data_IF_963588252253
#
_entry.id   IF_963588252253
#
_cell.length_a   1.000
_cell.length_b   1.000
_cell.length_c   1.000
_cell.angle_alpha   90.00
_cell.angle_beta   90.00
_cell.angle_gamma   90.00
#
_symmetry.space_group_name_H-M   'P 1'
#
loop_
_entity.id
_entity.type
_entity.pdbx_description
1 polymer ?
#
# COMPACT_ATOMS: atom_id res chain seq x y z
N UNK A 1 -10.01 10.07 -8.82
CA UNK A 1 -9.00 9.93 -10.14
C UNK A 1 -9.72 9.09 -10.64
N UNK A 2 -8.87 9.23 -11.76
CA UNK A 2 -9.47 8.27 -12.99
C UNK A 2 -8.22 7.28 -13.89
N UNK A 3 -8.47 5.89 -14.00
CA UNK A 3 -7.19 5.44 -14.82
C UNK A 3 -7.65 5.98 -16.20
N UNK A 4 -6.24 6.04 -16.52
CA UNK A 4 -6.52 6.43 -17.84
C UNK A 4 -5.86 5.35 -18.86
N UNK A 5 -7.03 6.05 -19.80
CA UNK A 5 -7.87 5.08 -20.74
C UNK A 5 -7.14 4.66 -21.92
N UNK A 6 -5.94 5.27 -22.21
CA UNK A 6 -4.55 4.96 -23.03
C UNK A 6 -4.28 3.70 -22.77
N UNK A 7 -3.58 3.40 -21.35
CA UNK A 7 -3.29 2.02 -20.60
C UNK A 7 -4.24 1.13 -19.67
N UNK A 8 -5.81 1.71 -19.52
CA UNK A 8 -6.51 0.87 -19.50
C UNK A 8 -7.66 1.33 -20.53
N UNK A 9 -7.79 0.59 -21.28
CA UNK A 9 -9.04 0.89 -21.96
C UNK A 9 -10.59 0.51 -21.80
N UNK A 10 -10.76 -0.80 -21.10
CA UNK A 10 -11.63 -0.91 -20.39
C UNK A 10 -12.52 -0.05 -19.88
N UNK A 11 -11.65 1.51 -19.18
CA UNK A 11 -12.27 2.80 -18.24
C UNK A 11 -12.75 3.49 -18.92
N UNK A 12 -12.81 3.78 -20.63
CA UNK A 12 -13.40 4.19 -21.67
C UNK A 12 -14.95 4.22 -21.14
N UNK A 13 -15.40 5.94 -21.16
CA UNK A 13 -17.09 5.62 -20.67
C UNK A 13 -17.11 5.69 -19.03
N UNK A 14 -15.91 6.02 -18.69
CA UNK A 14 -16.13 6.64 -17.05
C UNK A 14 -16.61 5.67 -15.73
N UNK A 15 -15.91 3.67 -16.41
CA UNK A 15 -16.53 2.88 -15.55
C UNK A 15 -14.99 2.48 -14.77
N UNK A 16 -13.74 3.57 -15.05
CA UNK A 16 -13.37 3.39 -13.76
C UNK A 16 -12.41 1.65 -14.12
N UNK A 17 -12.19 1.01 -13.11
CA UNK A 17 -11.93 -0.16 -12.76
C UNK A 17 -12.37 -0.61 -12.51
N UNK A 18 -14.25 -0.99 -12.79
CA UNK A 18 -15.04 -2.07 -12.55
C UNK A 18 -14.56 -3.28 -13.78
N UNK A 19 -14.48 -2.77 -14.95
CA UNK A 19 -14.32 -4.09 -15.64
C UNK A 19 -12.93 -4.82 -15.43
N UNK A 20 -12.25 -4.54 -15.13
CA UNK A 20 -10.88 -4.92 -14.70
C UNK A 20 -11.12 -6.02 -13.44
N UNK A 21 -11.69 -5.27 -12.58
CA UNK A 21 -12.17 -5.69 -11.13
C UNK A 21 -12.88 -7.44 -11.35
N UNK A 22 -13.65 -7.25 -12.28
CA UNK A 22 -15.19 -8.48 -12.29
C UNK A 22 -14.12 -9.01 -13.09
N UNK A 23 -13.12 -9.24 -14.17
CA UNK A 23 -12.29 -10.34 -15.05
C UNK A 23 -11.86 -10.57 -13.76
N UNK A 24 -10.96 -9.96 -12.99
CA UNK A 24 -9.78 -10.57 -11.82
C UNK A 24 -10.99 -11.90 -10.74
N UNK A 25 -12.10 -10.88 -10.59
CA UNK A 25 -13.00 -11.70 -9.75
C UNK A 25 -13.41 -12.69 -10.41
N UNK A 26 -13.52 -12.97 -11.72
CA UNK A 26 -14.39 -14.49 -12.41
C UNK A 26 -12.97 -15.36 -12.30
N UNK A 27 -11.41 -15.11 -12.25
CA UNK A 27 -10.73 -16.10 -12.10
C UNK A 27 -10.19 -16.41 -10.56
N UNK A 28 -11.55 -16.02 -9.42
CA UNK A 28 -10.94 -15.66 -8.42
C UNK A 28 -10.27 -15.52 -7.55
N UNK A 29 -9.33 -14.20 -8.18
CA UNK A 29 -8.22 -13.48 -7.49
C UNK A 29 -9.14 -12.17 -7.17
N UNK A 30 -7.91 -11.18 -7.03
CA UNK A 30 -8.32 -10.44 -5.89
C UNK A 30 -7.26 -9.24 -6.42
N UNK A 31 -8.19 -7.58 -6.40
CA UNK A 31 -7.51 -6.79 -7.09
C UNK A 31 -7.52 -5.79 -6.33
N UNK A 32 -6.56 -4.93 -6.38
CA UNK A 32 -5.71 -3.49 -5.64
C UNK A 32 -5.46 -2.35 -6.08
N UNK A 33 -5.39 -1.62 -5.68
CA UNK A 33 -4.89 -0.47 -5.89
C UNK A 33 -3.73 0.40 -5.34
N UNK A 34 -2.78 1.49 -5.93
CA UNK A 34 -1.56 1.78 -5.06
C UNK A 34 -2.62 3.31 -5.65
N UNK A 35 -2.58 3.87 -4.38
CA UNK A 35 -2.96 5.84 -4.55
C UNK A 35 -1.99 6.22 -3.65
N UNK A 36 -1.88 7.21 -3.85
CA UNK A 36 -1.58 8.59 -3.42
C UNK A 36 -1.77 9.21 -2.11
N UNK A 37 -1.57 9.66 -0.81
CA UNK A 37 -2.11 10.76 0.00
C UNK A 37 -2.97 11.77 -0.58
N UNK A 38 -4.20 11.94 -0.13
CA UNK A 38 -4.12 13.19 -0.33
C UNK A 38 -5.50 13.88 -1.03
N UNK A 39 -4.76 14.33 -1.98
CA UNK A 39 -5.78 15.44 -3.48
C UNK A 39 -4.51 15.82 -3.85
N UNK A 40 -4.69 15.47 -5.57
CA UNK A 40 -3.97 15.72 -6.51
C UNK A 40 -3.44 17.02 -6.77
N UNK A 41 -2.31 18.16 -7.04
CA UNK A 41 -2.09 19.47 -7.49
C UNK A 41 -3.09 19.81 -8.61
N UNK A 42 -3.23 19.26 -9.63
CA UNK A 42 -4.41 19.46 -10.45
C UNK A 42 -5.59 19.79 -10.57
N UNK A 43 -6.30 18.40 -9.58
CA UNK A 43 -7.15 19.21 -8.85
C UNK A 43 -7.68 20.62 -7.69
N UNK A 44 -6.96 20.52 -7.35
CA UNK A 44 -5.91 21.62 -6.28
C UNK A 44 -5.87 23.08 -7.39
N UNK A 45 -5.13 23.11 -8.51
CA UNK A 45 -5.14 24.05 -9.06
C UNK A 45 -6.35 24.47 -9.68
N UNK A 46 -6.94 23.60 -10.22
CA UNK A 46 -8.15 23.85 -10.94
C UNK A 46 -9.66 23.84 -10.15
N UNK A 47 -9.26 23.73 -8.84
CA UNK A 47 -9.99 24.54 -7.66
C UNK A 47 -11.40 22.88 -7.77
N UNK A 48 -11.60 22.02 -7.77
CA UNK A 48 -12.74 21.73 -8.26
C UNK A 48 -13.29 21.65 -7.10
N UNK A 49 -14.84 21.25 -7.65
CA UNK A 49 -16.05 21.12 -6.16
C UNK A 49 -16.05 19.74 -5.42
N UNK A 50 -15.60 20.03 -3.99
CA UNK A 50 -15.90 18.20 -3.36
C UNK A 50 -17.17 17.50 -3.16
N UNK A 51 -17.16 16.06 -3.61
CA UNK A 51 -18.10 15.25 -3.79
C UNK A 51 -18.80 15.07 -2.52
N UNK A 52 -19.80 15.69 -2.31
CA UNK A 52 -20.77 14.82 -1.07
C UNK A 52 -21.47 13.62 -1.31
N UNK A 53 -20.82 12.31 -0.63
CA UNK A 53 -21.59 11.06 -1.50
C UNK A 53 -22.80 10.78 -0.65
N UNK A 54 -23.56 11.50 0.38
CA UNK A 54 -25.04 11.43 0.76
C UNK A 54 -25.97 11.67 -0.33
N UNK A 55 -26.09 13.12 -0.96
CA UNK A 55 -26.23 13.86 -1.91
C UNK A 55 -25.98 13.79 -3.25
N UNK A 56 -24.73 13.28 -3.59
CA UNK A 56 -24.50 13.16 -5.12
C UNK A 56 -24.32 14.69 -5.95
N UNK A 57 -24.04 15.81 -4.38
CA UNK A 57 -23.88 17.00 -5.03
C UNK A 57 -22.38 17.77 -4.71
N UNK A 58 -22.17 19.05 -5.02
CA UNK A 58 -21.03 19.52 -4.12
C UNK A 58 -21.39 19.72 -2.21
N UNK A 59 -20.45 19.59 -1.78
CA UNK A 59 -19.89 19.63 -0.35
C UNK A 59 -20.55 20.61 -0.09
N UNK A 60 -21.21 21.23 0.69
CA UNK A 60 -21.64 22.21 1.63
C UNK A 60 -21.79 22.21 2.94
N UNK A 61 -21.03 23.39 3.75
CA UNK A 61 -20.83 23.08 5.35
C UNK A 61 -20.87 24.68 5.49
N UNK A 62 -21.94 24.65 7.01
CA UNK A 62 -21.56 26.37 7.05
C UNK A 62 -22.12 27.54 6.13
N UNK A 63 -23.05 26.95 4.99
CA UNK A 63 -23.54 27.64 4.00
C UNK A 63 -22.78 28.15 3.10
N UNK A 64 -21.58 27.90 2.66
CA UNK A 64 -20.38 27.71 1.28
C UNK A 64 -20.28 26.40 1.42
N UNK A 65 -20.35 26.52 -0.34
CA UNK A 65 -19.44 25.42 -1.05
C UNK A 65 -17.71 25.29 -0.94
N UNK A 66 -17.70 24.44 -0.75
CA UNK A 66 -15.83 23.89 -0.84
C UNK A 66 -15.45 23.19 -1.93
N UNK A 67 -13.71 23.84 -1.70
CA UNK A 67 -13.57 22.91 -3.18
C UNK A 67 -11.82 22.72 -2.59
N UNK A 68 -11.47 22.17 -3.56
CA UNK A 68 -9.79 21.49 -3.53
C UNK A 68 -9.04 22.34 -2.95
N UNK A 69 -9.06 23.94 -3.29
CA UNK A 69 -8.22 24.38 -2.38
C UNK A 69 -8.55 24.91 -0.98
N UNK A 70 -9.91 24.86 -0.78
CA UNK A 70 -10.07 25.01 0.87
C UNK A 70 -9.55 23.93 1.80
N UNK A 71 -8.94 22.61 1.32
CA UNK A 71 -8.93 21.50 2.17
C UNK A 71 -7.27 20.65 1.63
N UNK A 72 -6.71 21.53 0.32
CA UNK A 72 -5.22 20.93 0.32
C UNK A 72 -3.96 21.82 0.81
N UNK A 73 -3.19 20.79 1.49
CA UNK A 73 -2.51 21.46 2.69
C UNK A 73 -0.84 21.47 1.67
N UNK A 74 -0.36 22.63 0.84
CA UNK A 74 0.44 22.52 -0.04
C UNK A 74 2.21 22.39 0.34
N UNK A 75 1.86 22.27 1.82
CA UNK A 75 3.49 22.25 2.79
C UNK A 75 3.31 21.20 3.14
N UNK A 76 2.63 20.36 3.26
CA UNK A 76 2.60 18.39 2.95
C UNK A 76 2.14 17.46 1.91
N UNK A 77 3.23 18.33 0.53
CA UNK A 77 3.38 17.51 -0.55
C UNK A 77 4.06 16.08 -0.23
N UNK A 78 4.09 15.51 -0.90
CA UNK A 78 4.48 13.53 -1.39
C UNK A 78 6.10 14.35 -1.31
N UNK A 79 7.02 14.06 -0.48
CA UNK A 79 8.82 14.28 -0.54
C UNK A 79 9.23 13.85 -2.14
N UNK A 80 8.82 13.13 -2.55
CA UNK A 80 9.37 12.45 -3.72
C UNK A 80 8.43 12.46 -5.20
N UNK A 81 7.50 13.13 -5.08
CA UNK A 81 6.49 13.99 -6.02
C UNK A 81 5.60 15.13 -5.32
N UNK A 82 6.91 16.06 -5.40
CA UNK A 82 6.21 17.54 -5.23
C UNK A 82 5.52 18.06 -5.61
N UNK A 83 5.01 17.50 -7.21
CA UNK A 83 4.05 18.00 -8.15
C UNK A 83 2.98 17.51 -8.25
N UNK A 84 2.68 16.39 -7.77
CA UNK A 84 1.78 15.21 -7.83
C UNK A 84 0.56 15.52 -6.74
N UNK A 85 0.83 15.26 -5.63
CA UNK A 85 -0.02 15.08 -4.75
C UNK A 85 0.16 16.00 -3.36
N UNK A 86 -0.86 16.36 -2.33
CA UNK A 86 -0.51 16.91 -1.34
C UNK A 86 -1.58 16.45 -0.40
N UNK A 87 -1.10 16.49 0.95
CA UNK A 87 -2.30 15.76 1.82
C UNK A 87 -3.41 17.10 1.96
N UNK A 88 -4.36 16.75 2.37
CA UNK A 88 -5.64 17.27 2.78
C UNK A 88 -6.26 17.01 4.70
N UNK A 89 -6.62 18.59 4.57
CA UNK A 89 -7.19 19.07 6.06
C UNK A 89 -8.29 18.11 6.84
N UNK A 90 -8.01 17.10 7.20
CA UNK A 90 -8.95 16.52 7.90
C UNK A 90 -9.57 16.67 8.90
N UNK A 91 -9.19 17.51 9.76
CA UNK A 91 -9.68 18.93 10.64
C UNK A 91 -11.24 18.85 10.02
N UNK A 92 -11.41 19.64 8.57
CA UNK A 92 -12.61 20.07 7.76
C UNK A 92 -13.43 18.81 7.19
N UNK A 93 -14.65 19.33 7.58
CA UNK A 93 -15.80 18.09 7.05
C UNK A 93 -15.68 18.38 5.66
N UNK A 94 -15.37 19.27 4.65
CA UNK A 94 -14.82 18.94 3.26
C UNK A 94 -13.56 18.18 3.31
N UNK A 95 -12.85 18.36 4.08
CA UNK A 95 -11.08 17.17 4.03
C UNK A 95 -11.85 15.95 3.52
N UNK A 96 -12.74 15.46 5.12
CA UNK A 96 -13.36 14.01 5.37
C UNK A 96 -13.73 13.81 4.45
N UNK A 97 -14.61 15.18 3.75
CA UNK A 97 -15.90 14.12 2.94
C UNK A 97 -14.95 14.14 1.60
N UNK A 98 -13.89 14.87 1.39
CA UNK A 98 -13.04 14.46 0.05
C UNK A 98 -12.37 12.65 0.14
N UNK A 99 -11.75 13.13 1.45
CA UNK A 99 -11.41 11.41 1.03
C UNK A 99 -12.35 10.14 1.07
N UNK A 100 -13.69 10.26 2.10
CA UNK A 100 -14.94 9.52 1.72
C UNK A 100 -15.31 8.95 0.54
N UNK A 101 -15.17 10.28 -0.44
CA UNK A 101 -15.80 10.19 -1.87
C UNK A 101 -14.97 9.44 -2.66
N UNK A 102 -13.67 9.61 -2.41
CA UNK A 102 -12.53 8.74 -3.02
C UNK A 102 -12.46 7.19 -2.73
N UNK A 103 -12.47 6.84 -1.41
CA UNK A 103 -12.39 5.33 -1.32
C UNK A 103 -14.36 4.68 -1.59
N UNK A 104 -14.91 5.78 -1.26
CA UNK A 104 -16.36 4.78 -2.41
C UNK A 104 -16.20 4.84 -3.53
N UNK A 105 -15.76 5.61 -4.22
CA UNK A 105 -15.53 5.33 -5.68
C UNK A 105 -14.58 3.52 -5.61
N UNK A 106 -13.57 3.64 -5.03
CA UNK A 106 -12.74 2.57 -5.38
C UNK A 106 -13.56 1.56 -4.76
N UNK A 107 -14.51 1.42 -3.80
CA UNK A 107 -15.23 -0.10 -3.08
C UNK A 107 -16.29 -0.14 -4.57
N UNK A 108 -17.18 1.62 -5.31
CA UNK A 108 -17.84 1.23 -6.09
C UNK A 108 -16.88 0.20 -7.41
N UNK A 109 -16.06 0.62 -7.80
CA UNK A 109 -15.00 0.03 -8.64
C UNK A 109 -14.82 -1.74 -8.74
N UNK A 110 -15.16 -2.39 -7.49
CA UNK A 110 -14.97 -3.72 -6.92
C UNK A 110 -13.61 -3.50 -6.17
N UNK A 111 -13.14 -2.77 -5.36
CA UNK A 111 -11.85 -2.67 -4.57
C UNK A 111 -11.71 -3.69 -3.77
N UNK A 112 -12.02 -4.82 -4.62
CA UNK A 112 -11.73 -5.96 -3.08
C UNK A 112 -10.62 -7.37 -2.92
N UNK A 113 -10.23 -7.40 -2.09
CA UNK A 113 -9.23 -8.53 -1.30
C UNK A 113 -8.37 -8.73 -1.89
N UNK A 114 -7.56 -8.75 -1.72
CA UNK A 114 -6.05 -9.71 -1.37
C UNK A 114 -5.40 -8.43 -0.49
N UNK A 115 -3.71 -9.83 -0.34
CA UNK A 115 -3.23 -8.74 0.59
C UNK A 115 -2.56 -7.41 0.44
N UNK A 116 -3.13 -6.60 -1.01
CA UNK A 116 -3.06 -5.23 -0.90
C UNK A 116 -4.17 -5.05 -1.56
N UNK A 117 -5.86 -4.51 -1.08
CA UNK A 117 -6.70 -3.53 -1.80
C UNK A 117 -5.98 -2.12 -2.01
N UNK A 118 -5.47 -2.06 -0.86
CA UNK A 118 -5.16 -0.44 -1.01
C UNK A 118 -4.25 0.10 -0.42
N UNK A 119 -3.13 0.27 -1.32
CA UNK A 119 -1.86 0.76 -0.89
C UNK A 119 -1.70 2.46 -0.65
N UNK A 120 -1.33 2.87 0.30
CA UNK A 120 -1.62 4.36 0.84
C UNK A 120 -0.95 5.35 0.96
N UNK A 121 0.36 5.79 0.00
CA UNK A 121 1.39 6.40 0.15
C UNK A 121 1.31 7.48 0.32
N UNK A 122 2.93 7.77 0.90
CA UNK A 122 2.97 8.60 1.46
C UNK A 122 2.03 9.34 2.20
N UNK A 123 1.98 8.18 3.44
CA UNK A 123 1.36 8.65 4.61
C UNK A 123 1.75 7.97 6.48
N UNK A 124 3.29 7.36 5.70
CA UNK A 124 3.77 6.61 6.52
C UNK A 124 5.49 6.35 6.72
N UNK A 125 6.18 6.38 7.77
CA UNK A 125 7.36 7.07 7.98
C UNK A 125 7.77 8.70 7.98
N UNK A 126 8.61 8.87 7.06
CA UNK A 126 9.19 10.50 7.36
C UNK A 126 7.74 11.10 6.79
N UNK A 127 7.35 10.78 6.19
CA UNK A 127 5.76 11.67 6.23
C UNK A 127 4.33 11.29 6.83
N UNK A 128 4.59 10.55 7.71
CA UNK A 128 3.86 10.50 8.83
C UNK A 128 2.49 11.47 9.16
N UNK A 129 1.28 10.81 8.58
CA UNK A 129 -0.05 11.26 9.06
C UNK A 129 -0.93 10.54 9.69
N UNK A 130 -1.00 10.64 10.88
CA UNK A 130 -1.81 9.36 11.81
C UNK A 130 -3.26 9.87 11.55
N UNK A 131 -3.68 11.24 11.69
CA UNK A 131 -5.15 11.97 11.27
C UNK A 131 -5.36 11.31 9.87
N UNK A 132 -5.03 10.93 8.58
CA UNK A 132 -5.11 10.86 7.68
C UNK A 132 -5.46 9.06 7.61
N UNK A 133 -4.55 8.64 8.44
CA UNK A 133 -4.85 7.09 8.35
C UNK A 133 -5.83 6.79 9.41
N UNK A 134 -5.82 7.08 10.50
CA UNK A 134 -6.98 7.25 11.48
C UNK A 134 -8.82 7.12 10.37
N UNK A 135 -8.38 8.52 10.00
CA UNK A 135 -9.81 8.86 9.38
C UNK A 135 -10.20 7.98 8.13
N UNK A 136 -9.06 7.53 7.10
CA UNK A 136 -9.11 6.41 6.09
C UNK A 136 -9.67 5.46 6.36
N UNK A 137 -9.12 4.11 7.89
CA UNK A 137 -9.39 3.14 8.46
C UNK A 137 -10.49 3.27 8.82
N UNK A 138 -11.03 4.65 9.16
CA UNK A 138 -12.93 4.74 9.96
C UNK A 138 -13.83 4.54 8.88
N UNK A 139 -13.49 5.24 7.32
CA UNK A 139 -13.84 5.48 6.06
C UNK A 139 -14.02 3.57 5.48
N UNK A 140 -13.08 2.90 5.75
CA UNK A 140 -12.91 1.37 5.32
C UNK A 140 -13.66 0.44 5.65
N UNK A 141 -13.91 1.09 7.21
CA UNK A 141 -14.97 0.12 8.07
C UNK A 141 -16.08 0.08 8.19
N UNK A 142 -16.74 1.77 7.00
CA UNK A 142 -17.86 1.99 7.44
C UNK A 142 -18.27 1.24 5.82
N UNK A 143 -17.16 0.88 5.15
CA UNK A 143 -18.07 0.26 3.96
C UNK A 143 -18.21 -1.36 4.42
N UNK A 144 -19.75 -1.51 3.57
CA UNK A 144 -20.02 -2.96 3.05
C UNK A 144 -19.16 -4.09 2.86
N UNK A 145 -17.66 -3.47 2.32
CA UNK A 145 -17.03 -4.74 1.98
C UNK A 145 -15.87 -4.30 2.37
N UNK A 146 -14.96 -6.02 3.26
CA UNK A 146 -13.77 -5.51 3.62
C UNK A 146 -13.23 -5.38 2.89
N UNK A 147 -12.14 -4.67 3.21
CA UNK A 147 -10.51 -3.91 2.38
C UNK A 147 -9.66 -4.00 2.54
N UNK A 148 -8.64 -4.41 2.53
CA UNK A 148 -7.11 -4.39 2.99
C UNK A 148 -6.45 -3.56 2.72
N UNK A 149 -5.98 -2.93 4.07
CA UNK A 149 -5.31 -1.41 4.01
C UNK A 149 -4.03 -1.40 4.17
N UNK A 150 -3.03 -1.02 3.79
CA UNK A 150 -1.66 -1.03 3.20
C UNK A 150 -0.50 -0.06 3.78
N UNK A 151 0.09 0.15 4.46
CA UNK A 151 0.54 1.60 4.42
C UNK A 151 2.14 1.83 3.35
N UNK A 152 2.54 2.96 3.40
CA UNK A 152 3.76 3.36 2.60
C UNK A 152 3.97 4.58 2.45
N UNK A 153 5.47 5.12 2.35
CA UNK A 153 6.20 3.69 2.60
C UNK A 153 6.86 4.18 3.41
N UNK A 154 7.81 3.01 3.86
CA UNK A 154 8.19 2.38 5.41
C UNK A 154 9.72 3.45 6.07
N UNK A 155 9.85 4.32 5.33
CA UNK A 155 11.41 4.91 5.71
C UNK A 155 11.44 5.09 6.90
N UNK A 156 12.96 5.13 7.67
CA UNK A 156 12.86 5.43 9.24
C UNK A 156 11.60 5.36 10.12
N UNK A 157 10.82 4.32 9.50
CA UNK A 157 9.71 4.02 10.47
C UNK A 157 10.38 3.03 11.82
N UNK A 158 9.23 3.05 13.03
CA UNK A 158 10.32 2.90 14.72
C UNK A 158 8.80 1.63 15.10
N UNK A 159 9.26 0.72 15.59
CA UNK A 159 8.34 0.06 16.31
C UNK A 159 7.09 1.17 17.53
N UNK A 160 7.30 2.10 17.58
CA UNK A 160 6.60 2.95 18.20
C UNK A 160 5.77 3.58 17.35
N UNK A 161 6.20 4.08 15.91
CA UNK A 161 5.56 4.60 15.15
C UNK A 161 4.49 2.94 14.71
N UNK A 162 4.64 2.07 14.84
CA UNK A 162 4.21 1.23 14.44
C UNK A 162 2.73 0.64 15.28
N UNK A 163 3.12 1.09 16.45
CA UNK A 163 1.64 0.84 17.92
C UNK A 163 0.75 1.71 17.01
N UNK A 164 0.97 3.41 16.91
CA UNK A 164 0.17 4.09 16.61
C UNK A 164 -0.63 3.76 15.83
N UNK A 165 -0.23 2.93 14.45
CA UNK A 165 -1.55 2.92 13.04
C UNK A 165 -1.42 1.12 13.25
N UNK A 166 -1.02 0.13 13.56
CA UNK A 166 -1.15 -1.24 13.95
C UNK A 166 -2.61 -2.05 13.60
N UNK A 167 -3.23 -0.97 14.73
CA UNK A 167 -4.74 -1.27 15.45
C UNK A 167 -5.64 -0.32 13.86
N UNK A 168 -4.85 0.17 13.14
CA UNK A 168 -5.90 0.77 11.88
C UNK A 168 -6.22 0.08 10.72
N UNK A 169 -4.76 -0.42 10.46
CA UNK A 169 -4.45 -1.14 9.23
C UNK A 169 -4.40 -2.59 9.24
N UNK A 170 -4.31 -3.27 7.94
CA UNK A 170 -3.74 -4.63 8.01
C UNK A 170 -2.41 -4.65 7.73
N UNK A 171 -1.60 -3.78 7.35
CA UNK A 171 -0.26 -4.29 7.00
C UNK A 171 0.29 -2.55 6.61
N UNK A 172 1.33 -2.35 7.17
CA UNK A 172 2.48 -0.89 6.95
C UNK A 172 4.16 -1.02 6.46
N UNK A 173 3.94 -0.73 5.73
CA UNK A 173 6.15 -0.91 5.36
C UNK A 173 7.07 -0.48 6.06
N UNK A 174 7.99 -0.89 6.88
CA UNK A 174 8.81 -0.94 7.94
C UNK A 174 10.13 -0.37 7.57
N UNK A 175 10.41 -0.57 5.71
CA UNK A 175 11.31 0.21 5.09
C UNK A 175 11.50 1.10 3.93
N UNK A 176 12.87 1.44 3.08
CA UNK A 176 12.43 2.27 1.97
C UNK A 176 12.02 0.87 0.98
N UNK A 177 12.00 1.50 -0.12
CA UNK A 177 11.89 0.60 -1.32
C UNK A 177 12.99 -0.41 -0.95
N UNK A 178 12.61 -1.59 -0.93
CA UNK A 178 13.40 -2.79 -1.69
C UNK A 178 13.28 -3.21 -3.25
N UNK A 179 14.76 -3.37 -3.53
CA UNK A 179 15.08 -3.62 -4.75
C UNK A 179 16.33 -4.80 -4.61
N UNK A 180 16.48 -5.15 -6.12
CA UNK A 180 17.39 -6.70 -5.99
C UNK A 180 19.42 -6.55 -6.01
N UNK A 181 19.36 -5.28 -4.76
CA UNK A 181 20.77 -5.20 -4.77
C UNK A 181 20.56 -6.17 -3.05
N UNK A 182 21.87 -6.79 -2.63
CA UNK A 182 22.41 -7.29 -1.36
C UNK A 182 21.93 -6.05 -0.44
N UNK A 183 22.55 -5.56 -1.09
CA UNK A 183 22.63 -4.07 0.25
C UNK A 183 20.93 -3.77 0.80
N UNK A 184 20.08 -3.87 0.44
CA UNK A 184 18.66 -3.38 -0.03
C UNK A 184 18.62 -4.72 1.48
N UNK A 185 18.38 -6.06 0.95
CA UNK A 185 17.94 -7.32 1.32
C UNK A 185 18.84 -7.25 3.04
N UNK A 186 19.73 -6.99 3.05
CA UNK A 186 21.02 -6.94 4.15
C UNK A 186 19.73 -6.26 5.18
N UNK A 187 19.11 -5.13 5.09
CA UNK A 187 18.95 -4.09 5.71
C UNK A 187 17.71 -4.71 6.03
N UNK A 188 16.77 -5.44 5.66
CA UNK A 188 15.79 -5.73 6.43
C UNK A 188 16.00 -6.89 7.74
N UNK A 189 17.18 -7.14 7.83
CA UNK A 189 17.71 -8.23 9.13
C UNK A 189 17.61 -7.48 10.36
N UNK A 190 17.86 -6.09 10.50
CA UNK A 190 17.93 -5.63 11.70
C UNK A 190 16.62 -5.15 12.11
N UNK A 191 16.07 -4.53 10.73
CA UNK A 191 14.52 -3.66 10.79
C UNK A 191 13.44 -5.19 11.56
N UNK A 192 13.47 -6.14 10.61
CA UNK A 192 12.60 -7.39 10.86
C UNK A 192 12.86 -8.04 12.45
N UNK A 193 14.17 -7.99 12.97
CA UNK A 193 14.76 -8.42 14.44
C UNK A 193 14.01 -7.34 15.00
N UNK A 194 14.26 -5.82 14.87
CA UNK A 194 13.70 -4.87 15.95
C UNK A 194 11.76 -5.12 16.25
N UNK A 195 11.16 -5.33 15.12
CA UNK A 195 9.68 -5.59 14.59
C UNK A 195 9.28 -6.81 15.72
N UNK A 196 10.18 -7.59 15.57
CA UNK A 196 9.48 -8.73 16.69
C UNK A 196 10.05 -8.99 17.97
N UNK A 197 11.19 -8.40 18.05
CA UNK A 197 11.18 -7.97 19.67
C UNK A 197 10.53 -6.70 20.29
N UNK A 198 9.63 -6.43 19.65
CA UNK A 198 8.53 -5.16 19.84
C UNK A 198 6.94 -5.71 19.67
N UNK A 199 7.17 -7.23 19.38
CA UNK A 199 5.86 -7.53 19.40
C UNK A 199 4.77 -7.17 18.41
N UNK A 200 5.29 -6.70 17.26
CA UNK A 200 4.55 -6.31 16.32
C UNK A 200 4.48 -7.11 15.10
N UNK A 201 4.72 -8.60 14.86
CA UNK A 201 4.21 -9.03 13.93
C UNK A 201 2.78 -9.93 14.54
N UNK A 202 1.85 -9.47 13.66
CA UNK A 202 0.50 -9.92 13.60
C UNK A 202 0.18 -9.71 15.07
N UNK A 203 0.14 -8.17 15.28
CA UNK A 203 -0.62 -6.97 16.17
C UNK A 203 -1.79 -7.25 15.85
N UNK A 204 -3.40 -6.55 16.84
CA UNK A 204 -4.00 -6.58 16.21
C UNK A 204 -3.93 -4.57 15.37
N UNK A 205 -5.12 -5.77 14.22
CA UNK A 205 -5.18 -4.59 12.97
C UNK A 205 -6.49 -4.44 12.67
N UNK A 206 -6.60 -3.92 11.60
CA UNK A 206 -8.04 -2.91 10.81
C UNK A 206 -8.92 -4.66 10.81
N UNK A 207 -9.60 -5.24 11.43
CA UNK A 207 -10.80 -6.02 11.64
C UNK A 207 -9.68 -7.23 11.57
N UNK A 208 -9.21 -7.36 11.99
CA UNK A 208 -8.03 -8.73 11.98
C UNK A 208 -6.59 -8.86 13.15
N UNK A 209 -5.53 -9.00 12.12
CA UNK A 209 -3.92 -8.52 12.37
C UNK A 209 -3.44 -7.60 11.44
N UNK A 210 -2.89 -7.42 11.63
CA UNK A 210 -1.53 -6.21 11.43
C UNK A 210 -0.27 -6.65 11.18
N UNK A 211 0.51 -6.61 9.91
CA UNK A 211 1.62 -7.07 9.21
C UNK A 211 2.48 -6.62 8.89
N UNK A 212 4.31 -6.10 9.64
CA UNK A 212 5.23 -5.46 8.92
C UNK A 212 5.15 -6.03 7.80
N UNK A 213 5.15 -5.10 6.76
CA UNK A 213 5.78 -5.35 5.60
C UNK A 213 7.22 -4.77 5.43
N UNK A 214 7.79 -5.95 4.69
CA UNK A 214 9.54 -5.77 4.01
C UNK A 214 9.60 -5.38 2.62
N UNK A 215 8.32 -4.74 2.02
CA UNK A 215 8.32 -4.40 0.72
C UNK A 215 7.90 -5.88 -0.69
N UNK A 216 8.00 -5.52 -1.40
CA UNK A 216 7.67 -6.71 -2.21
C UNK A 216 9.04 -7.19 -2.97
N UNK A 217 8.64 -8.59 -3.52
CA UNK A 217 9.97 -9.35 -3.54
C UNK A 217 10.22 -8.71 -5.06
N UNK A 218 11.50 -8.20 -5.23
CA UNK A 218 12.10 -8.06 -6.69
C UNK A 218 12.81 -9.15 -7.62
N UNK A 219 11.91 -10.44 -7.95
CA UNK A 219 12.47 -11.85 -8.20
C UNK A 219 11.34 -11.48 -9.71
N UNK A 220 12.70 -12.53 -10.61
CA UNK A 220 12.03 -12.99 -12.01
C UNK A 220 12.42 -11.49 -12.86
N UNK A 221 11.52 -11.33 -13.68
CA UNK A 221 11.82 -10.40 -15.01
C UNK A 221 11.23 -9.13 -14.12
N UNK A 222 11.65 -7.84 -14.38
CA UNK A 222 12.17 -6.79 -13.56
C UNK A 222 12.19 -5.12 -14.54
N UNK A 223 11.79 -4.46 -14.38
CA UNK A 223 12.03 -2.99 -14.83
C UNK A 223 13.18 -2.27 -13.58
N UNK A 224 13.84 -2.01 -14.17
CA UNK A 224 15.17 -1.22 -13.39
C UNK A 224 14.39 -0.36 -12.51
N UNK A 225 14.62 0.65 -11.20
CA UNK A 225 14.68 1.46 -10.14
C UNK A 225 14.56 3.03 -10.99
N UNK A 226 13.47 3.50 -10.58
CA UNK A 226 13.12 4.63 -11.45
C UNK A 226 12.41 4.98 -12.67
N UNK A 227 12.56 3.48 -13.33
CA UNK A 227 12.50 3.77 -14.74
C UNK A 227 10.45 3.03 -14.94
N UNK A 228 10.01 3.76 -16.12
CA UNK A 228 8.71 3.48 -16.37
C UNK A 228 8.00 2.27 -17.04
N UNK A 229 9.13 1.98 -18.09
CA UNK A 229 9.16 1.32 -19.19
C UNK A 229 10.84 0.90 -19.52
N UNK A 230 10.99 -0.53 -19.56
CA UNK A 230 11.86 -1.24 -19.90
C UNK A 230 13.06 -0.51 -19.52
N UNK A 231 14.69 -0.57 -19.87
CA UNK A 231 15.23 -2.00 -20.31
C UNK A 231 14.66 -3.18 -19.42
N UNK A 232 13.84 -4.22 -19.84
CA UNK A 232 13.38 -5.28 -18.81
C UNK A 232 15.12 -6.29 -18.50
N UNK A 233 14.96 -6.76 -17.61
CA UNK A 233 15.94 -7.92 -16.79
C UNK A 233 15.99 -8.89 -15.91
N UNK A 234 16.57 -9.35 -15.67
CA UNK A 234 16.54 -10.37 -14.65
C UNK A 234 16.71 -10.12 -13.41
N UNK A 235 16.38 -10.27 -12.25
CA UNK A 235 16.78 -10.23 -11.07
C UNK A 235 18.26 -10.50 -10.91
N UNK A 236 19.19 -9.00 -9.96
CA UNK A 236 20.53 -9.11 -10.06
C UNK A 236 20.66 -9.95 -8.92
N UNK A 237 19.84 -10.33 -8.13
CA UNK A 237 20.18 -11.47 -6.76
C UNK A 237 20.70 -12.47 -7.89
N UNK A 238 21.88 -13.53 -6.73
CA UNK A 238 22.00 -14.37 -6.76
C UNK A 238 20.83 -15.50 -6.31
N UNK A 239 20.95 -16.81 -6.80
CA UNK A 239 19.81 -17.54 -5.90
C UNK A 239 20.36 -17.86 -4.56
N UNK A 240 21.04 -17.55 -4.13
CA UNK A 240 21.46 -17.58 -2.51
C UNK A 240 20.85 -16.62 -2.12
N UNK A 241 21.06 -15.41 -2.06
CA UNK A 241 20.65 -13.88 -1.86
C UNK A 241 19.01 -14.15 -2.16
N UNK A 242 18.11 -14.62 -3.33
CA UNK A 242 16.76 -14.80 -3.45
C UNK A 242 16.39 -15.67 -2.12
N UNK A 243 17.04 -16.93 -2.03
CA UNK A 243 16.55 -17.81 -1.14
C UNK A 243 16.73 -16.95 0.05
N UNK A 244 17.49 -16.28 0.76
CA UNK A 244 17.70 -15.58 2.31
C UNK A 244 16.82 -15.07 2.13
N UNK A 245 16.54 -13.76 0.78
CA UNK A 245 15.33 -12.92 1.00
C UNK A 245 13.80 -13.54 1.40
N UNK A 246 13.57 -14.56 0.40
CA UNK A 246 12.08 -15.35 0.76
C UNK A 246 12.28 -15.77 1.89
N UNK A 247 13.15 -16.59 2.33
CA UNK A 247 13.58 -16.92 4.20
C UNK A 247 12.92 -16.12 5.17
N UNK A 248 13.72 -15.05 4.90
CA UNK A 248 13.11 -13.64 5.89
C UNK A 248 12.04 -13.26 6.31
N UNK A 249 11.51 -13.35 4.96
CA UNK A 249 10.19 -12.89 4.38
C UNK A 249 8.99 -13.50 5.27
N UNK A 250 9.52 -14.72 4.88
CA UNK A 250 8.83 -16.19 5.61
C UNK A 250 8.31 -16.04 7.25
N UNK A 251 10.23 -15.83 7.75
CA UNK A 251 9.98 -15.65 8.83
C UNK A 251 9.86 -14.78 9.38
N UNK A 252 9.92 -13.07 9.01
CA UNK A 252 8.89 -12.24 9.77
C UNK A 252 7.42 -11.89 9.64
N UNK A 253 6.93 -12.96 8.81
CA UNK A 253 5.64 -13.46 8.30
C UNK A 253 5.14 -11.87 7.45
N UNK A 254 6.47 -11.35 6.89
CA UNK A 254 5.91 -10.19 5.78
C UNK A 254 4.67 -10.74 4.65
N UNK A 255 4.15 -10.06 4.15
CA UNK A 255 3.16 -10.06 3.00
C UNK A 255 3.86 -10.67 2.17
N UNK A 256 3.69 -11.24 0.86
CA UNK A 256 4.42 -11.89 -0.16
C UNK A 256 4.29 -11.40 -1.49
N UNK A 257 4.64 -10.30 -1.95
CA UNK A 257 4.15 -9.39 -3.19
C UNK A 257 4.92 -9.91 -4.10
N UNK A 258 4.81 -10.57 -5.18
CA UNK A 258 6.09 -10.50 -6.54
C UNK A 258 5.79 -9.66 -6.99
N UNK A 259 7.29 -8.74 -7.41
CA UNK A 259 7.34 -7.64 -7.63
C UNK A 259 7.82 -8.08 -9.14
N UNK A 260 7.78 -9.23 -10.08
CA UNK A 260 8.48 -9.31 -11.18
C UNK A 260 7.43 -9.98 -12.73
N UNK A 261 7.50 -9.77 -13.80
CA UNK A 261 6.71 -10.26 -14.62
C UNK A 261 6.27 -11.72 -14.70
N UNK A 262 5.44 -12.31 -14.36
CA UNK A 262 4.74 -14.01 -14.08
C UNK A 262 4.73 -14.52 -14.89
N UNK A 263 4.55 -13.84 -16.31
CA UNK A 263 4.98 -14.30 -17.63
C UNK A 263 5.95 -14.89 -17.83
N UNK A 264 7.03 -14.02 -17.34
CA UNK A 264 8.67 -14.21 -17.46
C UNK A 264 9.40 -15.14 -16.54
N UNK A 265 8.46 -16.66 -15.83
CA UNK A 265 8.81 -17.09 -14.82
C UNK A 265 9.82 -17.94 -15.17
N UNK A 266 10.72 -17.94 -14.76
CA UNK A 266 11.82 -19.58 -14.86
C UNK A 266 11.15 -20.66 -13.69
N UNK A 267 12.31 -22.10 -13.94
CA UNK A 267 11.60 -23.34 -12.44
C UNK A 267 12.61 -22.94 -11.27
N UNK A 268 13.46 -22.22 -11.47
CA UNK A 268 14.05 -21.81 -10.20
C UNK A 268 13.18 -20.79 -9.48
N UNK A 269 12.62 -19.86 -9.44
CA UNK A 269 12.04 -18.64 -8.88
C UNK A 269 10.78 -19.50 -9.09
N UNK A 270 10.20 -19.88 -9.81
CA UNK A 270 9.15 -20.39 -9.24
C UNK A 270 8.95 -21.22 -8.18
N UNK A 271 9.44 -22.47 -8.17
CA UNK A 271 10.26 -23.24 -6.97
C UNK A 271 10.05 -22.08 -5.59
N UNK A 272 10.86 -21.44 -5.73
CA UNK A 272 11.04 -20.38 -4.74
C UNK A 272 10.13 -20.15 -4.27
N UNK A 273 8.89 -19.14 -5.11
CA UNK A 273 7.77 -18.87 -4.70
C UNK A 273 6.63 -19.69 -4.39
N UNK A 274 6.64 -20.90 -4.85
CA UNK A 274 5.64 -21.89 -3.99
C UNK A 274 6.22 -22.77 -3.21
N UNK A 275 7.30 -22.49 -2.68
CA UNK A 275 8.09 -23.65 -1.61
C UNK A 275 7.12 -23.78 -0.52
N UNK A 276 6.87 -24.74 -0.07
CA UNK A 276 5.59 -25.25 1.15
C UNK A 276 5.69 -24.68 2.72
N UNK A 277 7.03 -25.16 2.74
CA UNK A 277 7.81 -25.07 4.31
C UNK A 277 7.59 -23.59 4.11
N UNK A 278 8.34 -22.32 3.29
CA UNK A 278 8.25 -21.46 3.69
C UNK A 278 7.30 -20.78 3.67
N UNK A 279 6.16 -21.09 3.15
CA UNK A 279 4.43 -20.42 2.72
C UNK A 279 3.88 -21.09 4.01
N UNK A 280 4.13 -22.02 4.45
CA UNK A 280 4.00 -22.79 5.55
C UNK A 280 4.11 -21.88 7.53
N UNK A 281 5.50 -21.40 7.30
CA UNK A 281 6.18 -21.27 7.87
C UNK A 281 5.35 -19.24 8.10
N UNK A 282 5.48 -18.39 6.91
CA UNK A 282 5.01 -17.59 6.71
C UNK A 282 3.41 -17.39 7.11
N UNK A 283 2.68 -18.54 6.73
CA UNK A 283 0.85 -18.11 6.94
C UNK A 283 0.78 -18.77 8.62
N UNK A 284 1.73 -19.59 9.00
CA UNK A 284 1.48 -20.88 10.33
C UNK A 284 1.88 -20.49 11.46
N UNK A 285 3.09 -19.93 10.98
CA UNK A 285 4.33 -19.88 12.70
C UNK A 285 3.38 -18.53 13.40
N UNK A 286 4.65 -18.99 14.46
CA UNK A 286 3.85 -17.85 15.69
C UNK A 286 5.23 -17.56 16.72
N UNK A 287 5.30 -16.39 16.97
CA UNK A 287 6.37 -16.00 18.04
C UNK A 287 7.57 -15.96 17.66
N UNK A 288 7.64 -15.54 16.05
CA UNK A 288 9.13 -16.00 15.20
C UNK A 288 10.44 -14.64 15.91
N UNK A 289 11.19 -15.36 16.56
CA UNK A 289 12.43 -13.80 17.19
C UNK A 289 13.67 -14.41 16.92
N UNK A 290 14.40 -13.83 16.57
CA UNK A 290 16.15 -13.68 16.47
C UNK A 290 16.55 -14.49 17.69
N UNK A 291 16.77 -15.71 17.55
CA UNK A 291 17.42 -16.95 18.19
C UNK A 291 18.46 -16.50 19.38
N UNK A 292 19.52 -15.64 19.00
CA UNK A 292 20.76 -15.05 19.75
C UNK A 292 20.46 -13.68 19.50
N UNK A 293 20.42 -12.51 20.92
CA UNK A 293 20.25 -11.37 20.55
C UNK A 293 22.42 -11.33 20.74
N UNK A 294 22.41 -10.16 19.54
CA UNK A 294 23.92 -9.74 19.83
C UNK A 294 24.07 -8.86 21.09
N UNK A 295 24.85 -9.52 21.81
CA UNK A 295 25.44 -8.96 23.31
C UNK A 295 26.61 -7.70 23.03
#
# INVERSE_FOLDING_TARGET
>A
MKPDPGRWPSSRDGKGFTKVAEEVHKMGLKFGIHVMRGISTQAFNANTPILDVNTGKAYEESGRKWYAKDIGIKERACTWMQNGFMSVDTKLGAGRAFLRSLYQQYADWGIDFGEFSFKHDCVFGNDFSLDEISYVSKVLTELNRPVVYSLSPGTSVTPAMARDVSSLVNMYRITGDDWDRWKDVAGHFDVSRDFSAANMIGAKGLRGKSWPDLDMLPLGWLTSEGLNEGPHRQCNLTLDEQRTQMTLWSMAKSPLMFGGDMRHLDEATFSLITNPTLLEINAFSSNNLEACPRH
#
